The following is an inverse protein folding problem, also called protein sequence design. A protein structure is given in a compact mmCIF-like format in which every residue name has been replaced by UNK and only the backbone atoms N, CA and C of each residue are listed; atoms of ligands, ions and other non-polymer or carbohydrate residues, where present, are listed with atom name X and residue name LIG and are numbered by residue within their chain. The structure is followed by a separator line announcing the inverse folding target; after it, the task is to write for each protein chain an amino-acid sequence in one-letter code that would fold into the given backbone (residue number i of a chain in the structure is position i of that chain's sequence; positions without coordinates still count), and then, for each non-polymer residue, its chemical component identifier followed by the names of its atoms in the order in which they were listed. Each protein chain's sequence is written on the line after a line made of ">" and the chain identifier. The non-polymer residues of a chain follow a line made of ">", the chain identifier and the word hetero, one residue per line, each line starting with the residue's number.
data_IF_867558785694
#
_entry.id   IF_867558785694
#
_cell.length_a   1.000
_cell.length_b   1.000
_cell.length_c   1.000
_cell.angle_alpha   90.00
_cell.angle_beta   90.00
_cell.angle_gamma   90.00
#
_symmetry.space_group_name_H-M   'P 1'
#
loop_
_entity.id
_entity.type
_entity.pdbx_description
1 polymer ?
#
# COMPACT_ATOMS: atom_id res chain seq x y z
N UNK A 1 9.23 4.02 13.39
CA UNK A 1 8.28 5.05 12.68
C UNK A 1 7.81 4.92 11.04
N UNK A 2 7.07 4.05 11.07
CA UNK A 2 6.83 4.30 8.91
C UNK A 2 6.11 6.00 8.54
N UNK A 3 7.25 6.40 8.04
CA UNK A 3 7.17 8.11 7.62
C UNK A 3 6.33 7.91 6.35
N UNK A 4 4.95 7.47 5.54
CA UNK A 4 4.80 7.95 4.25
C UNK A 4 3.41 8.82 4.87
N UNK A 5 3.14 9.72 3.59
CA UNK A 5 1.95 10.43 3.14
C UNK A 5 1.37 10.83 2.11
N UNK A 6 0.18 11.45 1.81
CA UNK A 6 -0.14 11.36 0.61
C UNK A 6 -0.36 13.18 0.61
N UNK A 7 0.45 13.74 -0.76
CA UNK A 7 0.22 15.24 -0.95
C UNK A 7 -0.56 15.06 -2.27
N UNK A 8 -2.10 15.78 -2.07
CA UNK A 8 -3.00 16.21 -3.44
C UNK A 8 -2.29 17.66 -3.65
N UNK A 9 -1.87 17.53 -5.18
CA UNK A 9 -1.72 18.79 -6.15
C UNK A 9 -2.83 19.42 -6.68
N UNK A 10 -2.46 20.63 -6.94
CA UNK A 10 -3.64 20.70 -7.97
C UNK A 10 -3.62 20.82 -9.71
N UNK A 11 -2.47 20.58 -10.06
CA UNK A 11 -2.57 20.14 -11.67
C UNK A 11 -1.08 19.09 -11.48
N UNK A 12 -1.21 18.04 -12.50
CA UNK A 12 -0.59 17.28 -12.89
C UNK A 12 0.41 17.12 -13.65
N UNK A 13 0.67 18.62 -13.93
CA UNK A 13 1.97 18.77 -14.06
C UNK A 13 2.78 19.79 -12.82
N UNK A 14 2.65 19.78 -11.76
CA UNK A 14 3.16 20.10 -10.44
C UNK A 14 3.19 18.73 -9.91
N UNK A 15 2.67 17.54 -10.14
CA UNK A 15 2.80 16.30 -9.83
C UNK A 15 4.67 15.92 -10.50
N UNK A 16 4.12 16.22 -11.77
CA UNK A 16 6.09 15.73 -12.24
C UNK A 16 6.80 16.36 -11.83
N UNK A 17 6.69 17.44 -11.81
CA UNK A 17 8.09 18.24 -11.44
C UNK A 17 8.34 18.26 -9.65
N UNK A 18 7.23 18.05 -9.19
CA UNK A 18 7.41 17.40 -7.15
C UNK A 18 8.54 16.07 -7.26
N UNK A 19 7.84 15.09 -8.38
CA UNK A 19 8.74 13.75 -8.26
C UNK A 19 10.04 13.99 -8.50
N UNK A 20 10.37 14.89 -9.84
CA UNK A 20 12.23 15.33 -10.22
C UNK A 20 12.53 15.96 -9.29
N UNK A 21 12.07 17.02 -8.46
CA UNK A 21 12.85 17.65 -7.52
C UNK A 21 12.94 17.20 -6.43
N UNK A 22 12.06 16.12 -5.63
CA UNK A 22 11.84 15.55 -4.08
C UNK A 22 12.17 14.31 -3.80
N UNK A 23 12.21 13.50 -5.36
CA UNK A 23 12.52 11.86 -5.57
C UNK A 23 13.91 11.90 -5.21
N UNK A 24 14.70 11.21 -4.02
CA UNK A 24 16.08 11.18 -3.88
C UNK A 24 16.46 12.25 -3.31
N UNK A 25 15.58 13.58 -2.74
CA UNK A 25 16.40 14.73 -1.91
C UNK A 25 16.62 13.94 -0.41
N UNK A 26 17.23 14.59 0.10
CA UNK A 26 17.93 13.97 1.79
C UNK A 26 17.24 15.47 2.61
N UNK A 27 15.81 14.57 2.92
CA UNK A 27 15.65 15.58 3.80
C UNK A 27 15.93 14.97 5.64
N UNK A 28 16.07 16.03 6.45
CA UNK A 28 16.33 15.43 8.29
C UNK A 28 17.24 14.30 8.36
N UNK A 29 18.01 14.24 7.31
CA UNK A 29 19.29 13.09 7.44
C UNK A 29 18.63 11.61 6.42
N UNK A 30 17.49 11.51 5.77
CA UNK A 30 16.60 10.04 5.17
C UNK A 30 16.16 10.76 3.80
N UNK A 31 16.24 9.84 2.56
CA UNK A 31 16.23 10.16 1.32
C UNK A 31 14.41 10.32 1.59
N UNK A 32 13.96 11.14 1.08
CA UNK A 32 12.92 10.96 0.44
C UNK A 32 12.55 9.79 -1.07
N UNK A 33 11.58 9.64 -1.24
CA UNK A 33 10.95 8.77 -2.20
C UNK A 33 9.83 9.42 -2.71
N UNK A 34 9.38 10.23 -3.83
CA UNK A 34 8.32 11.02 -4.16
C UNK A 34 7.75 10.14 -5.73
N UNK A 35 6.46 9.64 -5.48
CA UNK A 35 6.38 8.70 -6.82
C UNK A 35 4.77 9.12 -7.02
N UNK A 36 4.06 9.03 -8.20
CA UNK A 36 2.65 9.18 -8.48
C UNK A 36 2.02 8.34 -8.35
N UNK A 37 0.94 8.87 -7.23
CA UNK A 37 -0.09 8.04 -6.17
C UNK A 37 -0.62 7.21 -6.94
N UNK A 38 -0.83 5.61 -6.86
CA UNK A 38 -1.51 4.74 -7.76
C UNK A 38 -2.64 4.45 -6.50
N UNK A 39 -3.64 4.06 -6.60
CA UNK A 39 -5.06 3.99 -6.13
C UNK A 39 -4.89 2.66 -5.23
N UNK A 40 -5.05 2.85 -4.02
CA UNK A 40 -5.15 1.61 -3.74
C UNK A 40 -5.48 0.11 -4.14
N UNK A 41 -4.98 -0.57 -4.46
CA UNK A 41 -5.31 -2.02 -5.03
C UNK A 41 -6.15 -2.65 -3.94
N UNK A 42 -7.59 -2.65 -3.91
CA UNK A 42 -8.46 -3.43 -3.10
C UNK A 42 -7.20 -4.75 -3.04
N UNK A 43 -6.68 -5.34 -1.82
CA UNK A 43 -6.17 -5.93 -1.48
C UNK A 43 -7.19 -7.35 -1.44
N UNK A 44 -7.60 -7.82 -2.81
CA UNK A 44 -8.22 -9.03 -2.66
C UNK A 44 -7.77 -10.24 -2.72
N UNK A 45 -7.48 -10.36 -1.32
CA UNK A 45 -6.32 -11.12 -0.92
C UNK A 45 -6.90 -11.24 1.00
N UNK A 46 -8.23 -11.30 0.41
CA UNK A 46 -8.74 -12.38 2.01
C UNK A 46 -9.34 -13.61 1.62
N UNK A 47 -8.15 -14.30 0.76
CA UNK A 47 -8.17 -15.67 0.51
C UNK A 47 -7.97 -16.46 1.76
N UNK A 48 -8.86 -16.24 2.83
CA UNK A 48 -8.50 -16.52 4.11
C UNK A 48 -8.26 -18.33 3.99
N UNK A 49 -7.28 -18.69 4.38
CA UNK A 49 -6.37 -19.72 4.81
C UNK A 49 -7.54 -20.58 5.26
N UNK A 50 -6.68 -22.02 5.14
CA UNK A 50 -6.71 -22.93 5.90
C UNK A 50 -7.95 -23.85 6.16
N UNK A 51 -7.42 -25.52 5.72
CA UNK A 51 -7.84 -26.68 6.48
C UNK A 51 -9.11 -26.91 6.05
N UNK A 52 -9.28 -27.90 5.33
CA UNK A 52 -10.08 -29.01 5.14
C UNK A 52 -10.19 -29.93 6.46
N UNK A 53 -10.70 -29.28 7.32
CA UNK A 53 -11.38 -30.34 8.10
C UNK A 53 -12.87 -30.72 7.95
N UNK A 54 -12.70 -32.11 7.09
CA UNK A 54 -13.44 -33.51 7.27
C UNK A 54 -14.26 -33.97 8.33
N UNK A 55 -14.87 -33.35 9.09
CA UNK A 55 -15.55 -34.16 10.17
C UNK A 55 -16.77 -34.14 10.43
N UNK A 56 -17.03 -35.41 9.28
CA UNK A 56 -18.48 -36.11 9.54
C UNK A 56 -18.24 -36.68 10.60
N UNK A 57 -17.95 -36.16 12.05
CA UNK A 57 -18.35 -36.76 13.12
C UNK A 57 -19.67 -37.76 13.27
N UNK A 58 -19.71 -38.37 13.58
CA UNK A 58 -20.62 -39.74 13.67
C UNK A 58 -21.82 -39.87 14.24
N UNK A 59 -22.71 -40.06 13.69
CA UNK A 59 -23.98 -40.53 13.86
C UNK A 59 -24.30 -41.02 15.03
N UNK A 60 -24.68 -40.51 16.16
CA UNK A 60 -25.15 -40.75 17.43
C UNK A 60 -26.29 -40.53 17.98
N UNK A 61 -27.44 -41.44 17.41
CA UNK A 61 -28.34 -41.56 17.47
C UNK A 61 -29.21 -42.56 16.73
#
# INVERSE_FOLDING_TARGET
>A
MRGFGFVELEADAEETAAIEALDGAEWMGRDLKVNKAKPRETRSGAGSYGGGRKSYGGSRY
#
